data_IF_495369836959
#
_entry.id   IF_495369836959
#
_cell.length_a   1.000
_cell.length_b   1.000
_cell.length_c   1.000
_cell.angle_alpha   90.00
_cell.angle_beta   90.00
_cell.angle_gamma   90.00
#
_symmetry.space_group_name_H-M   'P 1'
#
loop_
_entity.id
_entity.type
_entity.pdbx_description
1 polymer ?
#
# COMPACT_ATOMS: atom_id res chain seq x y z
N UNK A 1 17.57 15.00 -11.02
CA UNK A 1 15.86 15.36 -11.31
C UNK A 1 15.96 16.32 -9.95
N UNK A 2 15.17 17.14 -10.19
CA UNK A 2 13.95 17.81 -9.12
C UNK A 2 12.94 17.82 -8.96
N UNK A 3 12.23 17.11 -8.22
CA UNK A 3 11.08 15.95 -7.92
C UNK A 3 10.10 16.55 -7.05
N UNK A 4 8.76 17.03 -7.52
CA UNK A 4 8.22 17.41 -6.27
C UNK A 4 7.38 16.63 -6.05
N UNK A 5 7.10 15.77 -5.09
CA UNK A 5 5.57 14.70 -4.13
C UNK A 5 4.99 15.32 -3.97
N UNK A 6 3.92 15.29 -4.59
CA UNK A 6 2.76 15.58 -3.71
C UNK A 6 1.83 14.57 -2.58
N UNK A 7 1.92 14.46 -2.11
CA UNK A 7 1.28 13.40 -0.69
C UNK A 7 1.15 13.99 0.74
N UNK A 8 0.60 12.24 1.20
CA UNK A 8 0.35 12.70 2.92
C UNK A 8 1.87 12.39 2.95
N UNK A 9 2.45 12.94 4.42
CA UNK A 9 3.60 13.12 5.11
C UNK A 9 3.40 12.54 6.27
N UNK A 10 4.74 12.18 7.51
CA UNK A 10 4.68 12.10 8.58
C UNK A 10 4.55 13.51 9.26
N UNK A 11 4.29 13.55 10.46
CA UNK A 11 3.87 12.73 11.33
C UNK A 11 2.42 12.09 11.28
N UNK A 12 1.64 12.56 10.13
CA UNK A 12 0.36 11.53 9.58
C UNK A 12 0.34 9.91 9.57
N UNK A 13 -0.20 9.57 10.42
CA UNK A 13 -0.30 8.24 10.45
C UNK A 13 -1.51 7.03 9.31
N UNK A 14 -0.87 6.77 8.41
CA UNK A 14 -1.10 6.75 6.94
C UNK A 14 -0.51 5.84 5.98
N UNK A 15 -0.71 4.83 5.87
CA UNK A 15 0.05 3.91 4.04
C UNK A 15 0.70 4.57 3.60
N UNK A 16 0.04 5.63 3.08
CA UNK A 16 0.52 6.42 1.67
C UNK A 16 1.84 7.14 2.52
N UNK A 17 1.62 7.70 3.85
CA UNK A 17 2.60 8.34 4.40
C UNK A 17 4.24 7.47 4.51
N UNK A 18 3.73 6.15 4.52
CA UNK A 18 4.64 5.25 4.94
C UNK A 18 5.51 5.09 3.40
N UNK A 19 4.41 4.71 2.65
CA UNK A 19 5.21 4.42 1.38
C UNK A 19 5.77 5.79 0.42
N UNK A 20 5.73 6.81 0.70
CA UNK A 20 5.72 8.03 0.42
C UNK A 20 7.55 8.49 0.75
N UNK A 21 7.29 7.80 2.13
CA UNK A 21 8.76 8.29 2.49
C UNK A 21 9.95 7.32 2.25
N UNK A 22 9.80 5.99 2.22
CA UNK A 22 10.40 5.15 1.68
C UNK A 22 10.54 5.47 0.31
N UNK A 23 9.92 5.49 -0.11
CA UNK A 23 10.04 6.01 -1.92
C UNK A 23 10.93 7.43 -2.30
N UNK A 24 10.74 8.38 -1.53
CA UNK A 24 11.46 9.62 -1.80
C UNK A 24 13.44 9.66 -1.00
N UNK A 25 12.98 8.50 0.06
CA UNK A 25 14.58 7.82 0.39
C UNK A 25 15.20 7.21 -0.09
N UNK A 26 14.59 6.67 -1.11
CA UNK A 26 15.23 5.52 -2.49
C UNK A 26 15.62 6.74 -3.37
N UNK A 27 14.58 7.52 -3.74
CA UNK A 27 15.04 8.43 -4.76
C UNK A 27 16.07 9.36 -4.47
N UNK A 28 16.29 9.92 -3.51
CA UNK A 28 17.58 10.88 -2.74
C UNK A 28 18.97 9.89 -2.80
N UNK A 29 18.58 8.47 -2.69
CA UNK A 29 19.89 7.55 -2.33
C UNK A 29 20.32 6.89 -4.22
N UNK A 30 19.17 7.59 -5.10
CA UNK A 30 19.94 7.20 -6.60
C UNK A 30 19.76 8.80 -7.18
N UNK A 31 20.04 10.14 -6.14
CA UNK A 31 21.16 11.44 -6.81
C UNK A 31 19.61 12.55 -6.55
N UNK A 32 18.75 11.99 -7.04
CA UNK A 32 17.40 13.11 -7.02
C UNK A 32 17.19 14.23 -5.96
N UNK A 33 16.94 15.63 -6.31
CA UNK A 33 16.39 15.95 -5.16
C UNK A 33 15.07 16.11 -5.03
N UNK A 34 14.37 16.13 -4.06
CA UNK A 34 13.21 15.69 -4.07
C UNK A 34 12.12 16.85 -2.67
N UNK A 35 11.83 17.75 -3.08
CA UNK A 35 10.86 18.64 -2.53
C UNK A 35 9.34 17.64 -2.36
N UNK A 36 8.48 18.14 -0.99
CA UNK A 36 7.53 17.21 -0.60
C UNK A 36 6.29 18.21 -0.22
N UNK A 37 5.12 18.02 -0.70
CA UNK A 37 4.09 18.93 -0.24
C UNK A 37 3.06 18.11 -0.23
N UNK A 38 2.68 18.60 1.54
CA UNK A 38 2.07 17.44 2.13
C UNK A 38 0.87 18.33 2.87
N UNK A 39 0.17 17.71 3.56
CA UNK A 39 -1.00 18.32 4.31
C UNK A 39 -1.16 19.35 5.45
N UNK A 40 -1.44 19.82 5.92
CA UNK A 40 -1.14 21.00 6.65
C UNK A 40 -2.13 20.46 8.13
N UNK A 41 -1.61 19.25 8.97
CA UNK A 41 -1.83 18.54 10.26
C UNK A 41 -1.31 19.70 11.47
N UNK A 42 -2.53 19.53 12.47
CA UNK A 42 -2.22 20.07 13.91
C UNK A 42 -0.70 19.61 14.25
N UNK A 43 -0.34 18.64 13.84
CA UNK A 43 0.81 17.96 14.95
C UNK A 43 2.45 18.31 14.00
N UNK A 44 2.12 19.08 13.27
CA UNK A 44 3.15 19.33 12.38
C UNK A 44 4.34 20.32 13.77
N UNK A 45 3.80 20.65 14.72
CA UNK A 45 4.45 21.30 16.06
C UNK A 45 5.77 21.85 15.50
N UNK A 46 5.47 22.77 14.39
CA UNK A 46 6.79 23.69 14.52
C UNK A 46 8.43 22.91 14.48
N UNK A 47 8.39 21.81 13.62
CA UNK A 47 9.92 20.87 13.40
C UNK A 47 9.36 21.26 12.02
N UNK A 48 9.95 22.35 10.85
CA UNK A 48 9.67 21.99 9.30
C UNK A 48 11.20 21.29 9.38
N UNK A 49 10.92 19.76 8.77
CA UNK A 49 12.28 19.33 8.07
C UNK A 49 12.76 19.93 6.35
N UNK A 50 13.67 20.05 5.83
CA UNK A 50 14.04 21.17 4.89
C UNK A 50 13.31 20.19 4.21
N UNK A 51 12.80 20.60 2.69
CA UNK A 51 12.13 20.33 1.39
C UNK A 51 11.01 19.73 1.87
N UNK A 52 10.41 20.12 3.17
CA UNK A 52 8.61 19.92 3.13
C UNK A 52 7.90 20.85 4.12
N UNK A 53 6.68 20.46 2.79
CA UNK A 53 5.83 22.18 2.46
C UNK A 53 4.82 21.47 3.08
N UNK A 54 4.11 21.95 4.29
CA UNK A 54 2.64 21.40 4.67
C UNK A 54 1.60 22.86 4.45
N UNK A 55 1.16 22.32 2.83
CA UNK A 55 0.09 23.42 2.18
C UNK A 55 -1.52 22.89 2.00
N UNK A 56 -1.04 21.52 2.04
CA UNK A 56 -2.53 20.87 1.50
C UNK A 56 -3.60 21.18 3.00
N UNK A 57 -4.26 22.00 2.91
CA UNK A 57 -5.60 22.25 3.70
C UNK A 57 -6.72 21.56 3.45
N UNK A 58 -7.27 20.45 3.54
CA UNK A 58 -8.51 20.18 2.70
C UNK A 58 -9.80 20.61 2.66
N UNK A 59 -10.06 21.46 4.10
CA UNK A 59 -10.57 22.79 4.45
C UNK A 59 -10.85 23.58 3.50
N UNK A 60 -9.96 24.41 2.65
CA UNK A 60 -9.79 25.33 2.15
C UNK A 60 -10.14 25.06 0.80
N UNK A 61 -11.08 25.24 0.05
CA UNK A 61 -11.49 25.06 -1.22
C UNK A 61 -10.71 25.55 -2.60
N UNK A 62 -9.61 26.78 -1.93
CA UNK A 62 -8.40 26.97 -2.87
C UNK A 62 -7.40 26.24 -2.66
N UNK A 63 -7.39 25.13 -1.76
CA UNK A 63 -5.84 24.32 -1.17
C UNK A 63 -4.80 24.37 -2.47
N UNK A 64 -5.65 23.72 -3.38
CA UNK A 64 -5.19 23.19 -5.12
C UNK A 64 -4.77 24.59 -5.56
N UNK A 65 -5.00 26.02 -5.69
CA UNK A 65 -4.25 27.05 -5.77
C UNK A 65 -3.13 27.39 -5.28
N UNK A 66 -2.72 26.74 -3.85
CA UNK A 66 -1.84 27.05 -2.72
C UNK A 66 -0.67 26.05 -3.41
N UNK A 67 -1.01 24.67 -3.51
CA UNK A 67 0.24 24.05 -4.39
C UNK A 67 0.41 23.90 -5.02
N UNK A 68 -0.06 24.58 -6.34
CA UNK A 68 0.01 24.51 -7.80
C UNK A 68 0.92 26.39 -7.47
N UNK A 69 1.11 27.18 -6.68
CA UNK A 69 1.76 28.16 -6.65
C UNK A 69 3.41 27.93 -5.97
N UNK A 70 3.05 26.82 -5.19
CA UNK A 70 4.46 26.29 -4.52
C UNK A 70 5.30 25.42 -5.47
N UNK A 71 4.24 24.34 -6.40
CA UNK A 71 5.01 23.83 -7.18
C UNK A 71 5.97 25.22 -8.54
N UNK A 72 5.23 25.89 -8.41
CA UNK A 72 6.32 26.88 -9.51
C UNK A 72 7.44 27.92 -8.71
N UNK A 73 7.04 27.51 -7.67
CA UNK A 73 8.21 28.48 -6.95
C UNK A 73 9.50 27.47 -7.03
N UNK A 74 9.19 26.29 -6.93
CA UNK A 74 10.06 24.65 -6.54
C UNK A 74 10.95 24.76 -7.94
N UNK A 75 10.03 25.13 -9.14
CA UNK A 75 10.78 24.48 -10.27
C UNK A 75 10.74 23.31 -10.48
N UNK A 76 10.08 22.34 -10.16
CA UNK A 76 10.67 20.67 -10.75
C UNK A 76 10.94 20.60 -12.07
N UNK A 77 11.83 19.36 -12.26
CA UNK A 77 11.04 18.63 -13.61
C UNK A 77 10.38 18.15 -13.72
N UNK A 78 9.57 17.36 -12.70
CA UNK A 78 8.63 16.39 -12.81
C UNK A 78 7.68 16.65 -11.38
N UNK A 79 6.46 16.59 -11.67
CA UNK A 79 5.44 16.73 -10.21
C UNK A 79 5.10 15.07 -10.12
N UNK A 80 5.12 14.72 -8.97
CA UNK A 80 4.86 13.50 -8.84
C UNK A 80 3.69 13.61 -7.52
N UNK A 81 2.37 13.06 -8.20
CA UNK A 81 1.50 12.69 -6.83
C UNK A 81 0.48 11.26 -6.61
N UNK A 82 1.03 11.22 -5.52
CA UNK A 82 0.00 10.13 -4.73
C UNK A 82 -1.22 10.14 -4.63
N UNK A 83 -1.97 9.11 -4.97
CA UNK A 83 -3.64 9.38 -5.00
C UNK A 83 -4.00 8.16 -4.27
N UNK A 84 -4.79 8.62 -3.52
CA UNK A 84 -6.14 7.80 -2.58
C UNK A 84 -7.46 8.42 -2.69
N UNK A 85 -8.33 7.50 -3.09
CA UNK A 85 -9.91 9.00 -3.22
C UNK A 85 -9.54 9.46 -1.66
N UNK A 86 -9.68 8.67 -0.43
CA UNK A 86 -9.82 9.56 0.48
C UNK A 86 -9.10 10.76 1.26
N UNK A 87 -7.61 10.67 0.68
CA UNK A 87 -6.75 11.62 0.47
C UNK A 87 -6.81 13.00 0.27
N UNK A 88 -7.67 13.52 -0.26
CA UNK A 88 -7.28 14.85 -0.42
C UNK A 88 -9.11 15.22 -0.80
N UNK A 89 -9.86 14.54 0.14
CA UNK A 89 -11.53 15.00 0.15
C UNK A 89 -11.73 16.26 0.81
N UNK A 90 -12.31 17.37 0.51
CA UNK A 90 -12.97 18.18 0.73
C UNK A 90 -14.60 17.73 0.93
N UNK A 91 -15.39 18.00 1.35
CA UNK A 91 -16.76 17.67 1.62
C UNK A 91 -17.38 17.20 0.49
N UNK A 92 -17.63 16.21 0.21
CA UNK A 92 -18.50 15.71 -0.77
C UNK A 92 -17.91 15.43 -2.37
N UNK A 93 -16.59 16.16 -2.64
CA UNK A 93 -15.96 16.45 -4.17
C UNK A 93 -15.15 15.21 -4.53
N UNK A 94 -15.12 13.72 -3.91
CA UNK A 94 -14.73 12.70 -4.39
C UNK A 94 -12.93 12.93 -4.23
N UNK A 95 -12.39 14.01 -4.22
CA UNK A 95 -10.65 14.50 -4.43
C UNK A 95 -10.82 15.42 -5.29
N UNK A 96 -11.97 15.36 -6.29
CA UNK A 96 -11.99 16.42 -7.40
C UNK A 96 -10.91 17.65 -7.37
N UNK A 97 -10.61 18.37 -6.49
CA UNK A 97 -9.47 19.02 -6.09
C UNK A 97 -8.44 19.23 -7.36
N UNK A 98 -7.99 17.73 -7.23
CA UNK A 98 -6.36 17.42 -7.71
C UNK A 98 -6.66 17.61 -9.66
N UNK A 99 -8.21 17.47 -10.06
CA UNK A 99 -8.40 17.81 -11.44
C UNK A 99 -7.70 19.17 -11.59
N UNK A 100 -8.71 20.47 -11.26
CA UNK A 100 -7.99 21.53 -11.66
C UNK A 100 -6.33 21.85 -10.99
N UNK A 101 -5.56 21.61 -10.52
CA UNK A 101 -4.50 21.48 -10.38
C UNK A 101 -3.77 20.61 -11.81
N UNK A 102 -3.65 19.36 -11.60
CA UNK A 102 -3.59 18.72 -13.16
C UNK A 102 -4.01 19.44 -14.40
N UNK A 103 -4.96 19.99 -14.73
CA UNK A 103 -5.50 21.04 -15.59
C UNK A 103 -4.29 22.14 -15.84
N UNK A 104 -3.98 22.72 -14.64
CA UNK A 104 -3.39 23.83 -14.35
C UNK A 104 -1.43 23.31 -14.77
N UNK A 105 -1.15 22.51 -13.94
CA UNK A 105 -0.10 21.52 -14.44
C UNK A 105 0.50 21.28 -16.39
N UNK A 106 -0.75 21.16 -17.08
CA UNK A 106 -0.90 20.51 -17.99
C UNK A 106 -0.55 22.02 -19.09
N UNK A 107 -1.49 23.12 -18.65
CA UNK A 107 -1.44 24.13 -19.04
C UNK A 107 0.30 25.17 -19.31
N UNK A 108 0.71 24.86 -18.18
CA UNK A 108 1.85 25.27 -17.44
C UNK A 108 3.15 24.51 -17.93
N UNK A 109 2.62 23.28 -18.98
CA UNK A 109 3.86 22.11 -19.36
C UNK A 109 4.64 21.69 -18.20
N UNK A 110 4.40 21.58 -17.11
CA UNK A 110 4.85 20.93 -15.91
C UNK A 110 4.45 19.48 -16.07
N UNK A 111 5.84 18.77 -16.56
CA UNK A 111 5.68 17.21 -16.55
C UNK A 111 4.98 16.59 -14.59
N UNK A 112 3.65 15.35 -14.99
CA UNK A 112 2.91 15.31 -14.17
C UNK A 112 3.02 13.77 -14.34
N UNK A 113 2.85 12.72 -12.82
CA UNK A 113 2.81 11.33 -12.62
C UNK A 113 2.64 11.54 -11.67
N UNK A 114 1.39 10.21 -11.89
CA UNK A 114 0.25 10.45 -10.74
C UNK A 114 0.51 8.79 -10.23
N UNK A 115 0.61 8.37 -9.15
CA UNK A 115 0.40 6.96 -8.49
C UNK A 115 -0.64 6.59 -7.83
N UNK A 116 -1.74 5.56 -8.94
CA UNK A 116 -2.75 5.32 -8.01
C UNK A 116 -2.79 4.20 -6.64
N UNK A 117 -3.34 4.08 -5.89
CA UNK A 117 -3.18 3.30 -5.28
C UNK A 117 -4.44 2.16 -4.86
N UNK A 118 -5.16 2.70 -5.42
CA UNK A 118 -6.60 2.26 -5.50
C UNK A 118 -6.82 2.43 -7.08
N UNK A 119 -7.40 1.21 -7.74
CA UNK A 119 -8.03 1.16 -8.96
C UNK A 119 -8.58 -0.33 -8.61
N UNK A 120 -9.81 -0.51 -8.78
CA UNK A 120 -10.58 -1.87 -8.50
C UNK A 120 -10.65 -2.28 -10.10
N UNK A 121 -11.51 -3.43 -10.18
CA UNK A 121 -11.89 -4.33 -10.90
C UNK A 121 -12.87 -3.84 -11.77
N UNK A 122 -14.34 -2.80 -11.01
CA UNK A 122 -15.03 -2.18 -11.02
C UNK A 122 -14.50 -0.59 -10.84
N UNK A 123 -15.01 0.12 -11.23
CA UNK A 123 -15.26 1.58 -10.61
C UNK A 123 -16.81 1.97 -10.62
N UNK A 124 -17.39 2.70 -9.73
CA UNK A 124 -17.73 3.15 -9.50
C UNK A 124 -18.16 4.53 -10.36
N UNK A 125 -19.19 5.10 -10.48
CA UNK A 125 -19.29 6.71 -11.72
C UNK A 125 -18.55 7.55 -11.22
N UNK A 126 -18.58 7.83 -9.74
CA UNK A 126 -17.29 9.10 -9.33
C UNK A 126 -15.84 8.61 -9.50
N UNK A 127 -15.44 7.45 -9.18
CA UNK A 127 -14.20 6.86 -9.37
C UNK A 127 -13.68 6.65 -11.01
N UNK A 128 -14.61 6.21 -11.97
CA UNK A 128 -14.37 6.17 -13.32
C UNK A 128 -14.38 7.44 -14.05
N UNK A 129 -15.50 8.27 -13.79
CA UNK A 129 -15.25 10.03 -14.03
C UNK A 129 -13.78 10.46 -13.89
N UNK A 130 -13.38 10.12 -12.62
CA UNK A 130 -12.34 11.05 -12.07
C UNK A 130 -11.17 10.75 -12.74
N UNK A 131 -11.12 9.05 -12.69
CA UNK A 131 -9.79 8.18 -13.46
C UNK A 131 -10.10 9.08 -14.85
N UNK A 132 -10.80 9.14 -15.52
CA UNK A 132 -11.13 8.93 -17.26
C UNK A 132 -10.33 10.39 -17.27
N UNK A 133 -10.41 11.80 -16.52
CA UNK A 133 -10.13 13.09 -16.66
C UNK A 133 -9.04 12.96 -16.18
N UNK A 134 -8.16 12.41 -15.61
CA UNK A 134 -7.01 12.56 -14.57
C UNK A 134 -5.91 11.88 -15.24
N UNK A 135 -6.10 10.77 -15.83
CA UNK A 135 -5.27 10.16 -17.15
C UNK A 135 -5.54 10.50 -18.37
N UNK A 136 -6.03 11.36 -18.82
CA UNK A 136 -6.08 12.49 -20.29
C UNK A 136 -5.46 13.78 -19.68
N UNK A 137 -5.36 14.16 -18.66
CA UNK A 137 -4.55 15.11 -18.37
C UNK A 137 -2.74 15.02 -17.94
N UNK A 138 -2.83 13.54 -17.04
CA UNK A 138 -1.55 12.77 -16.97
C UNK A 138 -0.39 12.95 -18.32
N UNK A 139 0.90 13.32 -17.69
CA UNK A 139 1.90 12.41 -18.48
C UNK A 139 2.41 11.39 -18.65
N UNK A 140 1.91 10.69 -17.26
CA UNK A 140 1.89 9.21 -17.23
C UNK A 140 1.33 8.76 -15.94
N UNK A 141 0.97 8.00 -16.12
CA UNK A 141 0.59 7.18 -14.24
C UNK A 141 0.94 6.13 -14.13
N UNK A 142 0.58 5.66 -12.69
CA UNK A 142 1.55 4.60 -12.14
C UNK A 142 0.05 3.66 -11.19
N UNK A 143 0.36 2.29 -12.15
CA UNK A 143 -0.59 1.36 -11.08
C UNK A 143 0.54 0.33 -10.53
N UNK A 144 -0.07 -0.50 -9.37
CA UNK A 144 0.34 -1.05 -8.47
C UNK A 144 0.83 -2.72 -9.35
N UNK A 145 -0.51 -2.92 -9.96
CA UNK A 145 -0.41 -4.23 -10.54
C UNK A 145 -0.87 -4.39 -12.36
N UNK A 146 -0.46 -5.24 -12.70
CA UNK A 146 -1.06 -5.53 -14.29
C UNK A 146 -2.27 -5.93 -14.42
N UNK A 147 -3.54 -6.72 -13.54
CA UNK A 147 -4.53 -6.44 -13.43
C UNK A 147 -4.94 -5.09 -13.37
N UNK A 148 -4.92 -4.63 -12.58
CA UNK A 148 -5.10 -2.45 -12.49
C UNK A 148 -5.47 -2.12 -13.89
N UNK A 149 -4.33 -2.10 -14.75
CA UNK A 149 -4.23 -1.79 -16.00
C UNK A 149 -5.08 -2.71 -17.08
N UNK A 150 -5.24 -3.81 -16.45
CA UNK A 150 -5.97 -4.50 -17.49
C UNK A 150 -7.39 -4.18 -18.12
N UNK A 151 -8.18 -4.08 -16.80
CA UNK A 151 -9.18 -3.39 -16.02
C UNK A 151 -9.33 -2.05 -16.35
N UNK A 152 -8.35 -0.87 -16.76
CA UNK A 152 -8.91 0.18 -16.85
C UNK A 152 -10.01 0.66 -18.44
N UNK A 153 -9.37 -0.30 -19.30
CA UNK A 153 -10.05 0.42 -20.61
C UNK A 153 -11.18 -0.37 -20.96
N UNK A 154 -11.84 -1.45 -19.51
CA UNK A 154 -13.17 -1.63 -19.48
C UNK A 154 -14.27 -0.58 -18.85
N UNK A 155 -13.84 0.31 -17.95
CA UNK A 155 -14.05 1.33 -17.11
C UNK A 155 -14.12 2.20 -17.79
N UNK A 156 -12.97 2.60 -18.97
CA UNK A 156 -13.17 3.99 -19.17
C UNK A 156 -13.76 4.02 -20.55
N UNK A 157 -13.82 2.89 -21.50
CA UNK A 157 -14.41 2.49 -22.80
C UNK A 157 -12.83 3.22 -23.70
N UNK A 158 -11.81 3.36 -23.48
CA UNK A 158 -10.66 3.83 -24.01
C UNK A 158 -9.44 3.08 -23.22
N UNK A 159 -8.21 2.70 -24.04
CA UNK A 159 -6.90 2.63 -23.84
C UNK A 159 -6.05 3.06 -23.29
N UNK A 160 -5.89 3.37 -22.36
CA UNK A 160 -5.14 4.26 -21.52
C UNK A 160 -3.28 3.89 -22.16
N UNK A 161 -2.62 4.77 -23.08
CA UNK A 161 -0.91 4.41 -23.52
C UNK A 161 0.19 4.96 -22.43
N UNK A 162 -0.66 5.79 -21.56
CA UNK A 162 0.48 6.11 -20.00
C UNK A 162 0.38 5.90 -18.62
N UNK A 163 -0.41 4.30 -18.76
CA UNK A 163 0.05 4.03 -17.81
C UNK A 163 1.10 2.35 -17.99
N UNK A 164 1.99 2.79 -16.52
CA UNK A 164 3.00 2.02 -16.17
C UNK A 164 2.22 1.12 -15.08
N UNK A 165 3.44 -0.25 -14.75
CA UNK A 165 2.57 -1.15 -13.86
C UNK A 165 4.28 -0.78 -13.09
N UNK A 166 4.31 -0.87 -11.13
CA UNK A 166 5.09 -0.86 -10.94
C UNK A 166 4.81 -1.20 -9.38
N UNK A 167 5.21 -2.57 -8.89
CA UNK A 167 4.55 -2.92 -7.94
C UNK A 167 5.12 -2.13 -6.32
N UNK A 168 4.79 -2.26 -5.36
CA UNK A 168 4.65 -1.98 -4.33
C UNK A 168 5.82 -2.36 -3.14
N UNK A 169 6.26 -1.16 -3.21
CA UNK A 169 8.02 -1.22 -2.42
C UNK A 169 8.08 -1.81 -0.97
N UNK A 170 9.14 -3.24 -0.95
CA UNK A 170 9.62 -3.25 -0.08
C UNK A 170 10.47 -3.03 1.14
N UNK A 171 10.65 -2.80 2.33
CA UNK A 171 12.12 -2.50 2.86
C UNK A 171 12.94 -3.68 2.65
N UNK A 172 14.38 -2.98 2.84
CA UNK A 172 15.25 -3.68 3.19
C UNK A 172 15.72 -3.77 4.90
N UNK A 173 14.94 -5.26 5.32
CA UNK A 173 14.79 -5.28 6.74
C UNK A 173 15.64 -6.77 7.11
N UNK A 174 16.27 -7.19 8.31
CA UNK A 174 16.93 -8.46 8.76
C UNK A 174 16.24 -8.75 10.10
N UNK A 175 15.20 -10.09 9.56
CA UNK A 175 14.25 -10.88 10.58
C UNK A 175 14.94 -10.40 11.81
N UNK A 176 14.11 -10.21 12.94
CA UNK A 176 14.69 -10.51 14.39
C UNK A 176 15.12 -11.73 15.21
N UNK A 177 15.77 -12.38 14.96
CA UNK A 177 15.76 -14.25 15.29
C UNK A 177 15.38 -14.40 16.70
N UNK A 178 15.21 -13.27 17.16
CA UNK A 178 14.86 -13.85 18.66
C UNK A 178 13.66 -12.91 18.98
N UNK A 179 12.64 -12.73 17.80
CA UNK A 179 10.92 -12.06 18.24
C UNK A 179 10.38 -13.70 18.93
N UNK A 180 10.43 -14.65 18.55
CA UNK A 180 9.83 -15.68 19.09
C UNK A 180 9.77 -15.28 20.66
N UNK A 181 11.00 -15.62 20.77
CA UNK A 181 11.55 -15.84 22.43
C UNK A 181 10.83 -14.31 23.22
N UNK A 182 10.82 -13.39 22.95
CA UNK A 182 10.47 -11.95 23.50
C UNK A 182 8.82 -12.10 23.27
N UNK A 183 8.32 -12.93 22.34
CA UNK A 183 6.79 -12.69 21.90
C UNK A 183 5.96 -13.99 22.90
N UNK A 184 7.34 -14.94 24.20
CA UNK A 184 6.60 -15.86 24.88
C UNK A 184 6.43 -16.61 23.60
N UNK A 185 6.82 -17.09 22.14
CA UNK A 185 6.20 -17.85 21.04
C UNK A 185 7.54 -19.28 20.98
N UNK A 186 8.22 -19.33 21.72
CA UNK A 186 9.54 -20.06 21.44
C UNK A 186 8.71 -21.64 21.14
N UNK A 187 8.78 -22.13 19.84
CA UNK A 187 8.88 -23.64 20.10
C UNK A 187 7.33 -23.74 19.47
N UNK A 188 6.32 -22.66 19.22
CA UNK A 188 5.24 -22.26 18.41
C UNK A 188 5.16 -22.07 16.97
N UNK A 189 4.42 -22.77 16.09
CA UNK A 189 3.76 -22.36 14.80
C UNK A 189 2.58 -21.27 14.87
N UNK A 190 3.02 -20.33 14.32
CA UNK A 190 2.49 -18.77 14.25
C UNK A 190 1.88 -18.72 13.11
N UNK A 191 0.84 -18.04 12.94
CA UNK A 191 0.13 -17.93 12.00
C UNK A 191 -0.01 -15.78 12.35
N UNK A 192 -0.15 -14.92 11.74
CA UNK A 192 -0.26 -13.49 11.74
C UNK A 192 -1.14 -12.82 11.45
N UNK A 193 -2.30 -12.20 12.23
CA UNK A 193 -2.94 -11.57 11.64
C UNK A 193 -2.25 -10.34 12.36
N UNK A 194 -2.03 -8.89 10.75
CA UNK A 194 -1.48 -7.53 11.65
C UNK A 194 -1.86 -6.43 10.90
N UNK A 195 -2.20 -5.57 11.47
CA UNK A 195 -2.62 -4.00 11.05
C UNK A 195 -3.63 -3.27 11.90
N UNK A 196 -4.24 -2.53 11.14
CA UNK A 196 -5.40 -1.38 11.75
C UNK A 196 -6.89 -2.39 11.54
N UNK A 197 -7.41 -2.10 12.54
CA UNK A 197 -8.43 -3.17 12.96
C UNK A 197 -9.49 -2.15 11.99
N UNK A 198 -10.18 -2.99 11.00
CA UNK A 198 -11.30 -2.77 10.12
C UNK A 198 -12.17 -3.96 9.68
N UNK A 199 -13.50 -3.94 9.25
CA UNK A 199 -14.00 -4.92 8.92
C UNK A 199 -13.38 -5.07 7.66
N UNK A 200 -12.72 -4.77 6.95
CA UNK A 200 -12.71 -5.02 5.49
C UNK A 200 -11.07 -6.03 5.63
N UNK A 201 -10.27 -6.49 7.03
CA UNK A 201 -9.76 -7.19 7.19
C UNK A 201 -9.55 -8.67 8.05
N UNK A 202 -11.11 -8.94 8.19
CA UNK A 202 -11.38 -10.15 8.24
C UNK A 202 -11.07 -11.17 8.80
N UNK A 203 -10.47 -10.15 10.47
CA UNK A 203 -8.99 -11.25 11.21
C UNK A 203 -10.15 -11.95 11.77
N UNK A 204 -11.33 -11.54 12.03
CA UNK A 204 -12.78 -12.58 12.75
C UNK A 204 -13.12 -13.94 11.72
N UNK A 205 -12.41 -14.20 10.76
CA UNK A 205 -12.76 -15.24 9.76
C UNK A 205 -11.75 -16.28 10.45
N UNK A 206 -10.21 -15.67 10.70
CA UNK A 206 -9.58 -16.70 10.91
C UNK A 206 -9.19 -16.85 12.40
N UNK A 207 -10.71 -16.59 13.31
CA UNK A 207 -10.55 -17.14 14.41
C UNK A 207 -11.50 -17.81 14.71
N UNK A 208 -12.77 -17.96 13.50
CA UNK A 208 -13.73 -18.60 13.36
C UNK A 208 -12.99 -20.53 12.91
N UNK A 209 -11.75 -20.33 12.37
CA UNK A 209 -11.79 -21.78 11.61
C UNK A 209 -10.50 -22.16 12.66
N UNK A 210 -10.36 -21.20 13.70
CA UNK A 210 -8.76 -21.69 14.52
C UNK A 210 -9.11 -22.92 15.37
N UNK A 211 -10.46 -23.61 16.17
CA UNK A 211 -10.51 -24.23 16.94
C UNK A 211 -9.95 -25.93 15.87
N UNK A 212 -10.55 -25.80 14.89
CA UNK A 212 -10.48 -27.27 13.90
C UNK A 212 -8.93 -26.92 13.50
N UNK A 213 -8.44 -25.70 13.08
CA UNK A 213 -6.87 -25.93 12.91
C UNK A 213 -6.00 -26.28 14.13
N UNK A 214 -6.17 -26.08 15.05
CA UNK A 214 -5.59 -26.46 16.30
C UNK A 214 -6.10 -27.92 16.34
N UNK A 215 -7.11 -28.32 16.21
CA UNK A 215 -7.11 -29.84 15.89
C UNK A 215 -6.06 -31.00 15.09
N UNK A 216 -5.93 -30.10 14.26
CA UNK A 216 -5.44 -30.40 12.71
C UNK A 216 -4.06 -30.26 12.77
N UNK A 217 -3.60 -29.37 13.16
CA UNK A 217 -2.01 -28.84 12.95
C UNK A 217 -1.44 -28.80 14.71
N UNK A 218 -2.14 -29.22 15.43
CA UNK A 218 -1.68 -29.81 17.10
C UNK A 218 -1.37 -28.42 17.86
N UNK A 219 -1.42 -28.63 19.55
CA UNK A 219 -0.96 -27.84 20.46
C UNK A 219 0.21 -27.05 19.99
N UNK A 220 0.84 -27.08 19.33
CA UNK A 220 2.11 -25.96 19.31
C UNK A 220 1.29 -24.96 17.92
N UNK A 221 0.23 -24.53 17.42
CA UNK A 221 -0.15 -23.71 16.36
C UNK A 221 -1.01 -22.46 17.38
N UNK A 222 -0.33 -21.55 17.02
CA UNK A 222 -0.84 -20.15 17.25
C UNK A 222 -1.45 -19.34 16.50
N UNK A 223 -2.38 -18.46 16.87
CA UNK A 223 -2.93 -17.45 16.14
C UNK A 223 -2.51 -15.68 16.86
N UNK A 224 -1.86 -15.45 15.97
CA UNK A 224 -1.39 -14.27 16.90
C UNK A 224 -1.93 -13.10 15.95
N UNK A 225 -2.50 -12.48 16.69
CA UNK A 225 -3.26 -10.70 16.52
C UNK A 225 -2.95 -9.86 16.54
N UNK A 226 -2.72 -8.70 16.25
CA UNK A 226 -1.42 -7.71 16.15
C UNK A 226 -2.08 -6.62 15.43
N UNK A 227 -2.60 -5.13 16.19
CA UNK A 227 -2.97 -4.41 16.09
C UNK A 227 -4.06 -3.28 16.81
N UNK A 228 -4.44 -2.15 16.20
CA UNK A 228 -5.45 -1.22 17.15
C UNK A 228 -6.33 -1.03 15.98
N UNK A 229 -8.03 -0.44 16.63
CA UNK A 229 -8.56 0.38 15.49
C UNK A 229 -7.48 1.83 15.23
N UNK A 230 -7.76 2.43 14.13
CA UNK A 230 -7.01 3.87 13.88
C UNK A 230 -8.12 5.00 14.67
N UNK A 231 -6.94 5.87 14.87
CA UNK A 231 -7.27 6.75 15.63
C UNK A 231 -8.71 7.48 14.88
N UNK A 232 -9.46 7.99 15.60
CA UNK A 232 -10.60 9.01 14.59
C UNK A 232 -11.86 7.49 14.48
N UNK A 233 -11.22 6.55 14.01
CA UNK A 233 -12.03 5.49 13.28
C UNK A 233 -13.51 5.09 13.85
N UNK A 234 -14.57 5.53 13.79
CA UNK A 234 -15.17 4.60 14.64
C UNK A 234 -15.85 3.75 14.35
N UNK A 235 -16.21 2.58 12.95
CA UNK A 235 -16.09 1.44 12.75
C UNK A 235 -14.81 0.48 13.61
N UNK A 236 -13.40 1.18 12.89
CA UNK A 236 -13.05 0.45 13.15
C UNK A 236 -12.77 0.11 15.07
N UNK A 237 -13.32 0.85 15.96
CA UNK A 237 -13.69 0.71 17.46
C UNK A 237 -14.61 -0.41 17.65
N UNK A 238 -15.66 -0.54 17.08
CA UNK A 238 -16.27 -1.31 17.04
C UNK A 238 -16.44 -2.49 16.26
N UNK A 239 -15.62 -2.79 15.62
CA UNK A 239 -15.08 -3.59 14.91
C UNK A 239 -13.97 -4.55 15.64
N UNK A 240 -12.98 -3.76 16.55
CA UNK A 240 -12.08 -4.34 17.77
C UNK A 240 -12.84 -5.09 18.50
N UNK A 241 -13.67 -4.34 19.14
CA UNK A 241 -15.25 -4.82 20.47
C UNK A 241 -15.45 -6.52 19.74
N UNK A 242 -16.24 -5.92 18.72
CA UNK A 242 -16.31 -7.67 17.98
C UNK A 242 -15.35 -8.22 17.78
N UNK A 243 -14.14 -8.11 17.50
CA UNK A 243 -13.11 -9.23 17.68
C UNK A 243 -13.06 -9.98 18.78
N UNK A 244 -12.44 -9.56 19.49
CA UNK A 244 -12.37 -9.13 20.89
C UNK A 244 -13.07 -10.15 21.57
N UNK A 245 -14.61 -9.94 21.35
CA UNK A 245 -15.62 -10.64 22.13
C UNK A 245 -15.52 -12.26 21.07
N UNK A 246 -15.39 -12.28 20.01
CA UNK A 246 -14.99 -13.40 19.42
C UNK A 246 -14.32 -14.51 19.57
N UNK A 247 -12.81 -13.83 19.62
CA UNK A 247 -11.24 -13.99 20.64
C UNK A 247 -11.92 -15.17 22.05
N UNK A 248 -12.51 -14.03 22.59
CA UNK A 248 -12.65 -14.64 24.28
C UNK A 248 -13.85 -16.00 24.18
N UNK A 249 -15.28 -15.86 23.32
CA UNK A 249 -15.91 -16.88 23.36
C UNK A 249 -15.31 -18.10 22.25
N UNK A 250 -14.35 -18.22 21.62
CA UNK A 250 -13.49 -19.08 21.09
C UNK A 250 -13.27 -20.82 21.82
N UNK A 251 -13.66 -21.54 21.00
CA UNK A 251 -12.85 -22.82 21.92
C UNK A 251 -11.54 -23.07 22.07
N UNK A 252 -10.78 -22.50 21.04
CA UNK A 252 -9.05 -22.57 21.16
C UNK A 252 -8.77 -21.17 21.63
N UNK A 253 -9.60 -20.48 22.47
CA UNK A 253 -8.85 -18.91 22.90
C UNK A 253 -7.41 -19.03 23.61
N UNK A 254 -6.83 -20.19 24.07
CA UNK A 254 -5.45 -20.24 24.49
C UNK A 254 -4.80 -20.25 23.92
N UNK A 255 -4.91 -20.91 22.26
CA UNK A 255 -4.07 -20.80 21.18
C UNK A 255 -3.90 -19.53 20.37
N UNK A 256 -4.85 -18.01 20.31
CA UNK A 256 -4.90 -16.97 19.92
C UNK A 256 -4.78 -16.07 20.77
N UNK A 257 -3.57 -15.23 20.72
CA UNK A 257 -2.79 -14.23 21.12
C UNK A 257 -2.84 -13.02 20.56
N UNK A 258 -3.32 -11.77 21.25
CA UNK A 258 -3.14 -10.31 21.18
C UNK A 258 -2.15 -9.59 21.39
N UNK A 259 -1.49 -8.72 20.51
CA UNK A 259 -0.45 -7.90 20.72
C UNK A 259 -1.63 -6.15 20.25
N UNK A 260 -2.09 -5.53 21.70
CA UNK A 260 -2.95 -4.50 21.18
C UNK A 260 -1.75 -3.36 21.08
N UNK A 261 -2.39 -2.23 19.96
CA UNK A 261 -1.83 -0.69 19.98
C UNK A 261 -1.42 -0.46 18.56
N UNK A 262 -0.86 0.49 18.61
CA UNK A 262 -0.29 1.13 17.45
C UNK A 262 1.53 1.05 17.62
N UNK A 263 2.19 0.44 16.59
CA UNK A 263 3.69 0.24 16.93
C UNK A 263 4.45 1.17 16.20
N UNK A 264 5.44 1.20 16.60
CA UNK A 264 6.50 2.31 16.32
C UNK A 264 7.21 0.98 14.99
N UNK A 265 8.19 1.48 13.68
CA UNK A 265 8.38 0.44 12.82
C UNK A 265 8.99 -0.86 13.17
N UNK A 266 10.44 -0.70 14.62
CA UNK A 266 10.85 -1.64 14.83
C UNK A 266 10.04 -2.64 15.63
N UNK A 267 9.40 -2.34 16.44
CA UNK A 267 8.17 -3.21 17.06
C UNK A 267 6.98 -3.67 16.11
N UNK A 268 6.89 -2.76 15.22
CA UNK A 268 6.06 -3.74 14.02
C UNK A 268 6.87 -5.01 13.12
N UNK A 269 8.27 -4.64 12.77
CA UNK A 269 8.97 -5.79 12.43
C UNK A 269 9.42 -6.55 13.42
N UNK A 270 9.75 -6.32 14.33
CA UNK A 270 9.70 -7.60 15.22
C UNK A 270 8.65 -8.51 15.49
N UNK A 271 7.00 -8.43 15.65
CA UNK A 271 5.87 -8.98 15.97
C UNK A 271 5.71 -9.76 14.18
N UNK A 272 5.90 -9.29 13.21
CA UNK A 272 6.23 -9.78 11.79
C UNK A 272 7.05 -10.83 11.65
N UNK A 273 8.58 -10.28 12.34
CA UNK A 273 9.50 -11.77 12.80
C UNK A 273 8.79 -12.80 13.55
N UNK A 274 8.30 -12.50 14.74
CA UNK A 274 8.05 -13.23 15.49
C UNK A 274 6.95 -14.52 14.70
N UNK A 275 6.31 -14.02 13.69
CA UNK A 275 5.33 -15.19 12.65
C UNK A 275 6.13 -15.89 12.28
N UNK A 276 5.83 -17.54 11.41
CA UNK A 276 5.75 -18.25 10.30
C UNK A 276 5.29 -17.75 8.85
N UNK A 277 4.35 -17.04 9.33
CA UNK A 277 3.55 -16.67 7.92
C UNK A 277 2.13 -15.79 8.08
N UNK A 278 1.91 -14.91 7.28
CA UNK A 278 1.20 -13.61 7.46
C UNK A 278 -0.51 -14.56 6.57
N UNK A 279 -1.49 -13.63 7.73
CA UNK A 279 -2.81 -14.29 6.87
C UNK A 279 -3.58 -12.77 6.58
N UNK A 280 -3.78 -12.56 5.25
CA UNK A 280 -4.33 -11.43 5.25
C UNK A 280 -5.79 -11.44 4.06
N UNK A 281 -7.17 -12.29 5.13
CA UNK A 281 -8.15 -12.49 4.74
C UNK A 281 -9.22 -11.69 4.16
N UNK A 282 -8.54 -10.51 3.63
CA UNK A 282 -9.10 -9.21 3.62
C UNK A 282 -10.59 -9.52 2.48
N UNK A 283 -11.62 -8.25 2.44
CA UNK A 283 -13.01 -8.64 1.36
C UNK A 283 -12.41 -7.64 0.78
N UNK A 284 -12.13 -6.74 0.58
CA UNK A 284 -11.55 -5.72 -0.43
C UNK A 284 -10.10 -4.52 0.34
N UNK A 285 -9.15 -5.23 -0.78
CA UNK A 285 -7.92 -4.23 -1.17
C UNK A 285 -7.44 -4.27 -2.25
N UNK A 286 -6.76 -2.80 -2.81
CA UNK A 286 -6.44 -2.99 -4.35
C UNK A 286 -4.64 -4.08 -4.25
N UNK A 287 -4.87 -3.24 -2.96
CA UNK A 287 -3.39 -3.54 -2.66
C UNK A 287 -3.12 -3.53 -1.37
N UNK A 288 -1.78 -4.42 -0.61
CA UNK A 288 -1.32 -4.21 0.43
C UNK A 288 -0.24 -4.33 1.03
N UNK A 289 0.32 -3.01 1.69
CA UNK A 289 1.82 -2.67 2.11
C UNK A 289 2.38 -3.78 3.28
N UNK A 290 1.18 -4.25 4.08
CA UNK A 290 1.46 -5.39 4.90
C UNK A 290 1.96 -6.77 4.11
N UNK A 291 1.64 -7.31 3.49
CA UNK A 291 2.17 -8.04 2.56
C UNK A 291 3.31 -7.81 1.90
N UNK A 292 3.69 -6.43 0.99
CA UNK A 292 5.28 -6.21 0.90
C UNK A 292 6.15 -6.38 1.71
N UNK A 293 5.89 -5.96 3.22
CA UNK A 293 6.32 -6.14 4.43
C UNK A 293 6.47 -7.02 4.72
N UNK A 294 5.70 -8.16 4.65
CA UNK A 294 6.04 -9.71 5.24
C UNK A 294 6.77 -10.45 4.65
N UNK A 295 6.43 -10.25 2.88
CA UNK A 295 8.05 -10.82 2.44
C UNK A 295 9.30 -9.61 2.62
N UNK A 296 9.57 -8.74 2.73
CA UNK A 296 10.66 -8.07 3.32
C UNK A 296 11.31 -8.76 4.83
N UNK A 297 10.18 -9.32 5.43
CA UNK A 297 10.89 -10.36 6.49
C UNK A 297 11.14 -11.55 6.40
N UNK A 298 10.76 -12.17 4.96
CA UNK A 298 10.94 -13.55 4.29
C UNK A 298 9.82 -14.25 5.21
N UNK A 299 8.90 -13.55 5.36
CA UNK A 299 7.39 -14.64 5.60
C UNK A 299 6.66 -14.29 4.84
N UNK A 300 6.22 -15.81 4.17
CA UNK A 300 5.22 -15.77 3.24
C UNK A 300 3.97 -15.40 3.37
N UNK A 301 2.59 -15.46 2.61
CA UNK A 301 1.47 -15.12 3.55
C UNK A 301 0.16 -15.85 2.41
N UNK A 302 -0.81 -15.93 3.34
CA UNK A 302 -1.85 -16.56 2.59
C UNK A 302 -3.14 -15.43 2.61
N UNK A 303 -3.43 -15.05 1.48
CA UNK A 303 -4.19 -13.92 1.16
C UNK A 303 -6.07 -13.77 0.90
N UNK A 304 -6.52 -13.22 0.18
CA UNK A 304 -7.61 -13.36 -0.26
C UNK A 304 -7.13 -13.08 -1.92
N UNK A 305 -8.06 -14.16 -2.98
CA UNK A 305 -7.95 -13.54 -4.23
C UNK A 305 -8.37 -12.55 -4.41
N UNK A 306 -8.25 -11.22 -4.28
CA UNK A 306 -8.95 -10.29 -4.97
C UNK A 306 -7.57 -10.03 -5.71
N UNK A 307 -7.61 -8.91 -7.10
CA UNK A 307 -6.65 -9.19 -7.68
C UNK A 307 -5.40 -8.65 -7.30
N UNK A 308 -5.33 -7.80 -6.65
CA UNK A 308 -3.85 -7.13 -6.84
C UNK A 308 -3.20 -8.54 -5.61
N UNK A 309 -4.01 -8.81 -4.57
CA UNK A 309 -3.18 -10.00 -3.91
C UNK A 309 -2.67 -11.08 -4.37
N UNK A 310 -3.35 -11.39 -5.27
CA UNK A 310 -3.23 -13.21 -5.65
C UNK A 310 -2.44 -12.99 -7.27
N UNK A 311 -2.34 -11.21 -7.86
CA UNK A 311 -1.51 -11.07 -8.22
C UNK A 311 0.12 -11.37 -7.82
N UNK A 312 0.08 -10.65 -6.81
CA UNK A 312 1.34 -10.84 -6.07
C UNK A 312 2.19 -12.07 -5.59
N UNK A 313 1.18 -12.62 -5.18
CA UNK A 313 1.03 -14.19 -4.88
C UNK A 313 1.57 -15.22 -6.07
N UNK A 314 1.11 -14.47 -7.38
CA UNK A 314 1.78 -15.45 -8.65
C UNK A 314 2.84 -15.01 -8.58
N UNK A 315 3.26 -13.73 -8.68
CA UNK A 315 4.18 -12.86 -9.36
C UNK A 315 5.79 -13.17 -8.21
N UNK A 316 5.31 -13.58 -6.95
CA UNK A 316 6.56 -13.87 -5.93
C UNK A 316 6.53 -15.25 -5.78
N UNK A 317 5.25 -16.41 -5.91
CA UNK A 317 5.47 -17.28 -5.86
C UNK A 317 5.41 -18.11 -4.04
N UNK A 318 5.29 -16.60 -3.52
CA UNK A 318 5.93 -16.73 -1.88
C UNK A 318 4.63 -17.09 -1.12
N UNK A 319 3.30 -17.56 -1.38
CA UNK A 319 2.13 -17.68 -0.72
C UNK A 319 0.95 -18.55 -1.29
N UNK A 320 0.07 -18.48 -0.62
CA UNK A 320 -1.01 -19.12 -1.20
C UNK A 320 -2.03 -18.13 -1.18
N UNK A 321 -3.17 -18.07 -2.58
CA UNK A 321 -4.28 -17.37 -2.65
C UNK A 321 -5.18 -17.86 -2.77
N UNK A 322 -6.51 -17.70 -1.87
CA UNK A 322 -7.52 -18.71 -1.31
C UNK A 322 -9.25 -17.65 -1.60
N UNK A 323 -10.29 -18.19 -2.33
CA UNK A 323 -11.42 -17.45 -2.65
C UNK A 323 -11.82 -16.73 -1.68
N UNK A 324 -12.63 -15.28 -1.80
CA UNK A 324 -13.12 -14.43 -0.82
C UNK A 324 -13.64 -15.06 -0.11
N UNK A 325 -14.12 -15.58 1.39
CA UNK A 325 -15.62 -15.84 2.08
C UNK A 325 -15.08 -17.26 2.21
N UNK A 326 -14.39 -17.68 1.42
CA UNK A 326 -14.15 -19.09 1.68
C UNK A 326 -13.10 -19.82 3.28
N UNK A 327 -14.01 -20.11 4.03
CA UNK A 327 -13.32 -20.46 5.52
C UNK A 327 -12.44 -21.53 5.29
N UNK A 328 -13.24 -22.64 4.24
CA UNK A 328 -12.74 -24.05 4.25
C UNK A 328 -11.42 -23.86 3.84
N UNK A 329 -11.18 -23.12 2.49
CA UNK A 329 -9.78 -23.23 1.87
C UNK A 329 -8.77 -22.05 2.28
N UNK A 330 -9.54 -21.60 3.28
CA UNK A 330 -8.79 -20.63 4.27
C UNK A 330 -7.85 -21.63 5.14
N UNK A 331 -8.91 -22.54 6.20
CA UNK A 331 -8.55 -23.43 7.05
C UNK A 331 -7.99 -24.34 6.59
N UNK A 332 -7.56 -24.45 4.99
CA UNK A 332 -6.70 -25.48 4.38
C UNK A 332 -5.32 -25.34 4.93
N UNK A 333 -5.44 -23.77 4.13
CA UNK A 333 -4.13 -23.35 3.68
C UNK A 333 -3.28 -22.83 5.24
N UNK A 334 -4.29 -22.38 5.85
CA UNK A 334 -3.57 -22.40 7.24
C UNK A 334 -2.88 -23.23 7.52
N UNK A 335 -3.76 -24.73 7.99
CA UNK A 335 -3.05 -25.64 8.24
C UNK A 335 -1.87 -26.69 7.54
N UNK A 336 -1.99 -26.05 6.19
CA UNK A 336 -1.01 -26.56 5.20
C UNK A 336 0.22 -26.24 5.89
N UNK A 337 0.24 -24.83 5.89
CA UNK A 337 1.38 -23.44 6.07
C UNK A 337 1.79 -24.31 7.64
N UNK A 338 1.08 -24.60 8.67
CA UNK A 338 1.53 -25.09 10.04
C UNK A 338 2.26 -26.39 10.03
N UNK A 339 1.29 -27.00 8.99
CA UNK A 339 2.17 -29.13 9.40
C UNK A 339 3.05 -28.52 7.62
N UNK A 340 3.55 -27.89 7.50
CA UNK A 340 4.81 -27.79 6.09
C UNK A 340 5.96 -27.07 6.07
N UNK A 341 6.53 -27.76 6.74
CA UNK A 341 8.08 -26.86 7.12
C UNK A 341 8.59 -27.00 6.12
N UNK A 342 8.69 -27.93 4.63
CA UNK A 342 8.91 -27.49 3.48
C UNK A 342 8.26 -26.43 2.74
N UNK A 343 6.87 -26.81 2.75
CA UNK A 343 6.30 -25.57 1.73
C UNK A 343 6.69 -24.25 2.59
N UNK A 344 6.87 -23.80 3.87
CA UNK A 344 7.10 -22.87 4.51
C UNK A 344 8.64 -21.96 4.20
N UNK A 345 9.41 -23.26 4.30
CA UNK A 345 10.59 -22.59 3.78
C UNK A 345 10.75 -22.36 2.28
N UNK A 346 9.96 -22.76 1.67
CA UNK A 346 10.47 -22.74 0.29
C UNK A 346 9.57 -21.40 -0.15
N UNK A 347 8.30 -20.94 0.31
CA UNK A 347 8.08 -19.79 -0.10
C UNK A 347 8.66 -18.82 0.90
N UNK A 348 9.31 -19.13 1.98
CA UNK A 348 10.24 -18.05 2.68
C UNK A 348 11.41 -17.62 1.58
N UNK A 349 11.94 -18.76 0.70
CA UNK A 349 12.79 -18.25 0.27
C UNK A 349 12.36 -17.65 -0.82
N UNK A 350 11.24 -17.88 -1.60
CA UNK A 350 10.88 -17.05 -2.78
C UNK A 350 9.97 -15.29 -2.43
N UNK A 351 10.01 -15.35 -1.01
CA UNK A 351 9.06 -14.06 -0.84
C UNK A 351 10.81 -13.03 -0.51
N UNK A 352 12.09 -13.64 0.12
CA UNK A 352 13.26 -13.60 -0.01
C UNK A 352 13.73 -13.10 -1.09
N UNK A 353 13.44 -13.74 -2.10
CA UNK A 353 14.02 -13.65 -3.37
C UNK A 353 13.18 -12.51 -4.61
N UNK A 354 11.76 -12.30 -4.10
CA UNK A 354 11.05 -11.60 -4.82
C UNK A 354 11.40 -10.26 -4.20
N UNK A 355 11.69 -9.92 -3.31
CA UNK A 355 12.37 -8.21 -2.72
C UNK A 355 13.52 -8.32 -3.37
N UNK A 356 14.43 -8.80 -3.08
CA UNK A 356 15.78 -8.28 -3.34
C UNK A 356 16.02 -8.28 -4.94
N UNK A 357 15.24 -8.98 -5.98
CA UNK A 357 15.30 -8.94 -7.20
C UNK A 357 14.17 -7.96 -8.08
N UNK A 358 13.18 -7.72 -7.12
CA UNK A 358 11.78 -7.14 -7.82
C UNK A 358 11.31 -5.92 -7.21
N UNK A 359 10.74 -5.93 -5.99
CA UNK A 359 10.41 -4.59 -5.23
C UNK A 359 11.40 -4.24 -4.05
N UNK A 360 12.49 -4.31 -4.18
CA UNK A 360 13.09 -3.37 -2.99
C UNK A 360 13.09 -1.91 -3.86
N UNK A 361 13.00 -0.90 -2.59
CA UNK A 361 12.99 0.25 -2.63
C UNK A 361 13.62 0.94 -3.91
N UNK A 362 15.00 0.50 -3.78
CA UNK A 362 15.93 1.06 -5.04
C UNK A 362 15.63 0.24 -6.30
N UNK A 363 14.85 -0.70 -6.07
CA UNK A 363 14.88 -1.10 -7.68
C UNK A 363 13.37 -0.39 -8.69
N UNK A 364 12.55 -0.46 -7.21
CA UNK A 364 10.71 0.64 -7.19
C UNK A 364 11.47 2.00 -7.69
N UNK A 365 12.10 2.31 -6.76
CA UNK A 365 12.58 4.00 -7.48
C UNK A 365 13.60 4.32 -8.72
N UNK A 366 14.25 3.07 -9.72
CA UNK A 366 14.89 2.98 -10.84
C UNK A 366 13.65 3.27 -12.10
N UNK A 367 12.93 2.60 -11.63
CA UNK A 367 11.56 2.38 -12.49
C UNK A 367 10.65 3.59 -12.07
N UNK A 368 10.69 4.27 -11.47
CA UNK A 368 9.87 5.82 -11.36
C UNK A 368 10.62 6.35 -12.10
N UNK A 369 12.24 6.23 -11.82
CA UNK A 369 12.65 7.84 -12.45
C UNK A 369 12.74 7.60 -14.16
N UNK A 370 12.19 6.26 -14.60
CA UNK A 370 12.50 5.94 -15.85
C UNK A 370 10.77 6.26 -16.35
N UNK A 371 9.92 6.47 -15.65
CA UNK A 371 8.59 6.83 -15.54
C UNK A 371 8.39 8.40 -15.57
N UNK A 372 9.57 9.32 -14.92
CA UNK A 372 9.48 10.74 -14.84
C UNK A 372 10.43 10.89 -16.54
N UNK A 373 11.26 10.21 -16.70
CA UNK A 373 11.80 10.51 -18.07
C UNK A 373 11.09 10.76 -18.96
N UNK A 374 9.72 9.40 -18.87
CA UNK A 374 8.75 9.28 -20.18
C UNK A 374 8.10 10.45 -20.02
N UNK A 375 7.87 10.98 -19.05
CA UNK A 375 6.62 12.23 -18.73
C UNK A 375 7.10 13.37 -19.26
N UNK A 376 8.74 13.66 -19.12
CA UNK A 376 9.40 15.12 -19.30
C UNK A 376 9.48 14.78 -20.87
N UNK A 377 9.89 13.61 -21.17
CA UNK A 377 9.93 13.30 -22.79
C UNK A 377 8.39 13.89 -23.64
N UNK A 378 7.38 13.31 -22.82
CA UNK A 378 6.16 13.58 -23.82
C UNK A 378 5.67 15.21 -23.50
N UNK A 379 6.15 15.69 -23.23
CA UNK A 379 5.80 17.59 -22.78
C UNK A 379 6.94 17.74 -23.63
N UNK A 380 8.35 17.33 -23.55
CA UNK A 380 9.37 18.21 -24.42
C UNK A 380 9.29 18.06 -26.00
N UNK A 381 8.53 16.50 -26.25
CA UNK A 381 8.74 16.64 -27.79
C UNK A 381 7.69 16.36 -28.48
N UNK A 382 6.63 15.74 -27.53
CA UNK A 382 4.97 15.82 -27.73
C UNK A 382 4.55 17.38 -28.56
N UNK A 383 5.57 18.40 -27.68
CA UNK A 383 4.95 20.03 -28.33
C UNK A 383 5.77 20.28 -29.82
N UNK A 384 7.08 19.40 -29.86
CA UNK A 384 7.93 19.45 -31.59
C UNK A 384 7.08 18.83 -32.38
N UNK A 385 6.09 17.80 -32.45
CA UNK A 385 5.08 16.60 -32.89
C UNK A 385 4.76 18.12 -34.06
N UNK A 386 3.45 18.62 -32.82
CA UNK A 386 2.44 19.49 -32.89
C UNK A 386 3.37 20.62 -34.12
N UNK A 387 4.04 20.96 -34.25
CA UNK A 387 4.72 21.51 -34.54
C UNK A 387 5.37 21.55 -36.16
N UNK A 388 5.72 20.78 -36.01
CA UNK A 388 6.08 20.01 -37.61
C UNK A 388 4.90 19.99 -38.48
N UNK A 389 3.45 19.42 -37.63
CA UNK A 389 2.39 19.14 -38.05
C UNK A 389 1.55 20.31 -38.67
N UNK A 390 2.18 21.76 -38.45
CA UNK A 390 1.19 22.68 -39.28
C UNK A 390 1.75 23.84 -40.15
N UNK A 391 3.13 22.87 -40.68
CA UNK A 391 3.57 23.90 -42.07
C UNK A 391 2.89 23.17 -43.06
#
# INVERSE_FOLDING_TARGET
>A
MNIVMVTSWSPRHCGIATYSSELVGALRKNGHHVDIICHTDEEFGGHREESVYPVIDTNDPGWDEKVFATILQLKPDVVHIQHEYGLYLTHGDYGGRILPLLFRLKLEKVPSVMTYHSIYTSLDRPEAMFTDVSLRLLDSAIVHAEVQKLFLPYNLDWIPHNVHVISHGAKEVVPDPLAKERFGLAGKKVALCIGWFEPNKRFEDVVEIWPEVVREAGESAILLIAGDARPGSSTGIKYKEQLLRKIDASPAKDHIKTILGAFDPDTYDSIISASDFVVLPYKHASQSGNLAHSFALNKPAIVSSLEGLKAEIEASGAGIAVPVDDLEELRKAVTILLTSDLMLETYSQHAQGYVANYIIWENVARKHTLVYENAIDRVTYGTKMRVNQTI
#
